data_IF_157198822106
#
_entry.id   IF_157198822106
#
_cell.length_a   1.000
_cell.length_b   1.000
_cell.length_c   1.000
_cell.angle_alpha   90.00
_cell.angle_beta   90.00
_cell.angle_gamma   90.00
#
_symmetry.space_group_name_H-M   'P 1'
#
loop_
_entity.id
_entity.type
_entity.pdbx_description
1 polymer ?
#
# COMPACT_ATOMS: atom_id res chain seq x y z
N UNK A 1 5.91 -3.87 -31.33
CA UNK A 1 6.59 -3.42 -30.73
C UNK A 1 5.52 -3.44 -28.86
N UNK A 2 5.56 -4.24 -27.81
CA UNK A 2 5.34 -4.13 -26.84
C UNK A 2 5.17 -2.73 -26.02
N UNK A 3 4.75 -1.96 -25.86
CA UNK A 3 5.01 -1.16 -25.64
C UNK A 3 5.03 -0.70 -23.74
N UNK A 4 5.88 -0.19 -23.09
CA UNK A 4 6.05 0.13 -21.75
C UNK A 4 4.50 0.97 -21.50
N UNK A 5 3.73 0.67 -20.58
CA UNK A 5 3.91 -0.19 -19.33
C UNK A 5 3.61 -2.06 -19.57
N UNK A 6 3.44 -2.24 -20.52
CA UNK A 6 3.08 -3.33 -20.85
C UNK A 6 3.86 -4.32 -21.15
N UNK A 7 5.17 -4.23 -21.16
CA UNK A 7 5.94 -5.02 -21.09
C UNK A 7 6.41 -5.77 -20.58
N UNK A 8 6.16 -6.35 -19.12
CA UNK A 8 6.23 -7.55 -18.53
C UNK A 8 4.98 -7.39 -18.15
N UNK A 9 4.24 -9.07 -18.19
CA UNK A 9 2.95 -9.80 -18.06
C UNK A 9 2.26 -9.48 -16.75
N UNK A 10 3.52 -10.00 -15.67
CA UNK A 10 3.80 -9.77 -14.50
C UNK A 10 2.84 -8.33 -13.98
N UNK A 11 3.19 -7.44 -14.40
CA UNK A 11 2.55 -6.10 -13.87
C UNK A 11 1.88 -5.60 -14.19
N UNK A 12 0.99 -6.51 -14.90
CA UNK A 12 -0.32 -5.97 -15.96
C UNK A 12 -1.58 -6.31 -14.81
N UNK A 13 -2.24 -5.28 -14.99
CA UNK A 13 -3.96 -5.52 -14.41
C UNK A 13 -4.49 -4.30 -14.14
N UNK A 14 -5.67 -4.39 -13.02
CA UNK A 14 -6.82 -3.59 -12.46
C UNK A 14 -5.34 -2.59 -11.73
N UNK A 15 -4.80 -1.15 -11.97
CA UNK A 15 -4.09 -0.84 -11.53
C UNK A 15 -5.20 -0.05 -10.49
N UNK A 16 -6.25 0.35 -10.90
CA UNK A 16 -7.37 1.38 -9.84
C UNK A 16 -8.97 1.25 -10.55
N UNK A 17 -10.06 0.81 -9.01
CA UNK A 17 -11.05 0.94 -9.33
C UNK A 17 -11.53 1.84 -7.91
N UNK A 18 -12.47 2.59 -8.51
CA UNK A 18 -12.67 3.62 -7.46
C UNK A 18 -13.93 4.75 -8.06
N UNK A 19 -14.65 5.53 -7.27
CA UNK A 19 -15.40 6.67 -7.74
C UNK A 19 -14.21 7.60 -7.98
N UNK A 20 -15.22 8.89 -8.96
CA UNK A 20 -14.26 10.17 -8.89
C UNK A 20 -14.70 11.14 -8.57
N UNK A 21 -14.14 11.46 -7.74
CA UNK A 21 -14.26 12.41 -6.08
C UNK A 21 -14.50 13.70 -7.06
N UNK A 22 -13.83 14.34 -7.93
CA UNK A 22 -13.64 15.41 -8.28
C UNK A 22 -13.11 15.29 -9.60
N UNK A 23 -13.67 16.65 -10.53
CA UNK A 23 -13.15 17.08 -11.72
C UNK A 23 -12.65 17.92 -11.84
N UNK A 24 -11.46 18.72 -12.01
CA UNK A 24 -10.57 19.39 -12.68
C UNK A 24 -10.75 19.99 -13.99
N UNK A 25 -11.39 20.76 -14.29
CA UNK A 25 -11.12 21.24 -16.16
C UNK A 25 -10.15 22.56 -15.61
N UNK A 26 -9.18 22.78 -16.74
CA UNK A 26 -8.21 23.80 -16.78
C UNK A 26 -7.72 23.73 -18.50
N UNK A 27 -7.91 25.35 -18.54
CA UNK A 27 -7.81 25.86 -19.78
C UNK A 27 -6.18 26.35 -20.29
N UNK A 28 -5.18 26.52 -20.54
CA UNK A 28 -4.33 26.84 -20.98
C UNK A 28 -3.85 26.95 -22.77
N UNK A 29 -3.80 28.27 -23.01
CA UNK A 29 -3.61 28.79 -24.27
C UNK A 29 -4.51 27.91 -25.36
N UNK A 30 -4.07 26.79 -25.84
CA UNK A 30 -4.99 25.77 -26.74
C UNK A 30 -5.07 24.28 -26.40
N UNK A 31 -4.44 24.12 -24.52
CA UNK A 31 -4.50 23.02 -24.34
C UNK A 31 -5.74 23.14 -23.60
N UNK A 32 -6.67 21.92 -23.63
CA UNK A 32 -7.17 21.59 -22.91
C UNK A 32 -7.25 20.20 -21.90
N UNK A 33 -7.19 20.70 -20.24
CA UNK A 33 -6.74 19.29 -19.63
C UNK A 33 -7.90 19.27 -18.56
N UNK A 34 -8.10 17.78 -18.13
CA UNK A 34 -9.51 17.47 -17.39
C UNK A 34 -8.92 16.39 -16.08
N UNK A 35 -8.73 17.21 -15.29
CA UNK A 35 -8.02 16.32 -14.10
C UNK A 35 -8.96 15.54 -13.27
N UNK A 36 -9.19 14.03 -13.45
CA UNK A 36 -9.95 13.37 -12.30
C UNK A 36 -8.97 12.56 -10.74
N UNK A 37 -9.48 13.05 -10.07
CA UNK A 37 -8.98 12.84 -8.76
C UNK A 37 -10.08 11.62 -8.59
N UNK A 38 -9.91 10.00 -8.58
CA UNK A 38 -10.09 8.97 -8.14
C UNK A 38 -10.07 8.96 -6.47
N UNK A 39 -10.97 8.09 -5.72
CA UNK A 39 -11.30 7.80 -4.66
C UNK A 39 -11.70 6.30 -4.46
N UNK A 40 -10.75 5.41 -3.76
CA UNK A 40 -10.68 4.67 -3.92
C UNK A 40 -11.51 3.45 -2.56
N UNK A 41 -12.39 2.81 -2.78
CA UNK A 41 -13.26 2.11 -1.38
C UNK A 41 -14.81 2.92 -1.05
N UNK A 42 -15.13 2.56 -0.12
CA UNK A 42 -16.68 3.01 0.47
C UNK A 42 -16.50 5.04 -0.17
N UNK A 43 -17.43 4.93 -0.75
CA UNK A 43 -17.77 6.27 -1.09
C UNK A 43 -19.59 6.36 -0.84
N UNK A 44 -19.93 7.60 -0.16
CA UNK A 44 -21.25 8.12 0.03
C UNK A 44 -22.18 8.02 -1.49
N UNK A 45 -22.48 8.31 -1.96
CA UNK A 45 -23.43 8.38 -3.23
C UNK A 45 -23.78 9.55 -3.04
N UNK A 46 -24.36 10.39 -1.91
CA UNK A 46 -24.73 11.72 -1.56
C UNK A 46 -23.39 12.69 -1.15
N UNK A 47 -22.18 11.95 -0.77
CA UNK A 47 -21.31 13.01 -0.65
C UNK A 47 -20.05 12.64 -0.65
N UNK A 48 -19.29 12.75 -1.97
CA UNK A 48 -18.04 11.85 -2.15
C UNK A 48 -16.74 12.41 -1.56
N UNK A 49 -16.66 12.70 -0.36
CA UNK A 49 -15.70 12.81 0.55
C UNK A 49 -15.23 11.32 0.48
N UNK A 50 -13.76 11.23 0.80
CA UNK A 50 -13.34 10.07 0.38
C UNK A 50 -13.43 9.27 1.72
N UNK A 51 -13.70 7.91 1.61
CA UNK A 51 -14.35 7.19 2.42
C UNK A 51 -15.27 7.58 3.27
N UNK A 52 -16.00 6.79 2.81
CA UNK A 52 -17.77 7.02 3.46
C UNK A 52 -17.98 6.64 4.70
N UNK A 53 -18.88 7.18 5.77
CA UNK A 53 -19.19 6.53 6.82
C UNK A 53 -19.45 5.30 6.69
N UNK A 54 -19.13 4.27 7.20
CA UNK A 54 -19.21 2.81 7.29
C UNK A 54 -19.31 2.29 8.69
N UNK A 55 -20.58 2.07 9.44
CA UNK A 55 -21.10 0.99 10.56
C UNK A 55 -20.46 0.28 10.37
N UNK A 56 -19.09 0.06 11.73
CA UNK A 56 -18.48 -1.55 11.41
C UNK A 56 -18.70 -1.38 13.24
N UNK A 57 -19.37 -2.96 13.31
CA UNK A 57 -19.41 -3.30 14.85
C UNK A 57 -18.44 -4.95 14.88
N UNK A 58 -17.45 -4.79 15.55
CA UNK A 58 -16.29 -5.77 15.55
C UNK A 58 -16.89 -6.27 16.90
N UNK A 59 -17.16 -7.64 16.91
CA UNK A 59 -18.21 -8.60 18.21
C UNK A 59 -16.73 -9.24 18.88
N UNK A 60 -16.04 -8.19 19.66
CA UNK A 60 -14.68 -8.71 20.19
C UNK A 60 -14.63 -9.13 21.10
N UNK A 61 -15.24 -10.11 21.83
CA UNK A 61 -15.45 -10.45 23.10
C UNK A 61 -14.69 -11.30 23.61
N UNK A 62 -14.19 -11.53 24.84
CA UNK A 62 -13.36 -12.27 25.98
C UNK A 62 -12.88 -13.56 24.89
N UNK A 63 -11.75 -14.08 25.03
CA UNK A 63 -11.09 -14.47 24.36
C UNK A 63 -11.22 -14.93 22.61
N UNK A 64 -12.01 -14.00 21.98
CA UNK A 64 -11.86 -14.42 20.96
C UNK A 64 -10.62 -13.66 20.54
N UNK A 65 -10.69 -13.87 19.04
CA UNK A 65 -8.88 -13.64 18.36
C UNK A 65 -9.19 -12.38 17.31
N UNK A 66 -8.44 -11.44 17.41
CA UNK A 66 -9.14 -10.47 16.67
C UNK A 66 -9.23 -10.72 15.33
N UNK A 67 -8.29 -11.80 14.60
CA UNK A 67 -8.68 -11.78 13.51
C UNK A 67 -10.10 -12.37 13.06
N UNK A 68 -10.76 -13.35 14.16
CA UNK A 68 -12.15 -13.96 14.05
C UNK A 68 -13.25 -12.55 14.07
N UNK A 69 -12.89 -11.74 15.24
CA UNK A 69 -14.00 -10.51 14.98
C UNK A 69 -13.88 -9.83 13.86
N UNK A 70 -12.84 -9.31 13.05
CA UNK A 70 -12.50 -8.63 12.13
C UNK A 70 -13.47 -9.72 11.02
N UNK A 71 -12.77 -10.50 10.55
CA UNK A 71 -13.78 -11.75 9.76
C UNK A 71 -15.28 -11.46 9.52
N UNK A 72 -15.47 -11.64 10.90
CA UNK A 72 -16.95 -11.61 11.08
C UNK A 72 -17.28 -10.09 10.80
N UNK A 73 -16.94 -8.98 11.36
CA UNK A 73 -17.41 -7.50 10.88
C UNK A 73 -16.99 -7.15 9.36
N UNK A 74 -15.94 -7.91 8.78
CA UNK A 74 -16.31 -7.20 7.23
C UNK A 74 -17.22 -7.59 6.30
N UNK A 75 -17.48 -9.26 7.00
CA UNK A 75 -18.75 -10.17 6.21
C UNK A 75 -20.21 -9.41 6.09
N UNK A 76 -20.49 -8.43 6.98
CA UNK A 76 -21.14 -7.50 6.80
C UNK A 76 -21.52 -6.48 5.69
N UNK A 77 -19.81 -6.23 5.04
CA UNK A 77 -19.71 -5.02 4.50
C UNK A 77 -20.20 -5.44 3.10
N UNK A 78 -21.07 -6.31 2.40
CA UNK A 78 -21.23 -6.52 1.15
C UNK A 78 -20.12 -6.74 0.47
N UNK A 79 -19.77 -6.93 -0.60
CA UNK A 79 -18.97 -7.02 -1.91
C UNK A 79 -17.82 -6.72 -1.69
N UNK A 80 -17.43 -6.35 -0.84
CA UNK A 80 -15.77 -5.92 -0.40
C UNK A 80 -15.24 -7.50 -0.09
N UNK A 81 -14.37 -7.29 -0.48
CA UNK A 81 -13.19 -8.70 -0.32
C UNK A 81 -12.15 -7.99 0.93
N UNK A 82 -11.97 -9.30 1.49
CA UNK A 82 -11.15 -8.94 2.69
C UNK A 82 -10.13 -10.02 2.88
N UNK A 83 -9.10 -9.62 3.16
CA UNK A 83 -7.80 -10.52 3.90
C UNK A 83 -7.53 -10.14 5.53
N UNK A 84 -7.26 -10.33 6.50
CA UNK A 84 -6.61 -10.23 7.53
C UNK A 84 -6.22 -11.53 8.01
N UNK A 85 -4.86 -10.59 7.97
CA UNK A 85 -3.36 -11.20 8.64
C UNK A 85 -2.53 -10.70 9.77
N UNK A 86 -3.31 -10.79 10.71
CA UNK A 86 -2.45 -10.71 12.03
C UNK A 86 -2.13 -11.62 13.32
N UNK A 87 -1.56 -11.02 14.00
CA UNK A 87 -1.27 -11.91 15.26
C UNK A 87 -2.23 -12.56 15.95
N UNK A 88 -2.11 -14.38 16.19
CA UNK A 88 -2.55 -14.95 16.75
C UNK A 88 -2.67 -14.27 18.75
N UNK A 89 -1.67 -13.25 18.73
CA UNK A 89 -1.85 -13.00 20.16
C UNK A 89 -2.88 -11.96 20.81
N UNK A 90 -3.55 -11.40 19.44
CA UNK A 90 -4.19 -10.35 19.56
C UNK A 90 -5.70 -11.08 20.03
N UNK A 91 -5.47 -11.23 21.54
CA UNK A 91 -6.73 -11.93 22.04
C UNK A 91 -7.73 -11.21 22.97
N UNK A 92 -8.92 -10.43 23.12
CA UNK A 92 -9.62 -9.53 24.06
C UNK A 92 -9.27 -10.43 25.61
N UNK A 93 -8.99 -9.62 26.84
CA UNK A 93 -9.01 -10.04 27.89
C UNK A 93 -10.82 -9.34 28.78
N UNK A 94 -11.57 -9.16 28.11
CA UNK A 94 -13.12 -8.36 28.11
C UNK A 94 -13.78 -8.73 27.62
N UNK A 95 -15.09 -8.70 28.26
CA UNK A 95 -15.99 -8.60 26.88
C UNK A 95 -16.37 -7.33 26.81
N UNK A 96 -16.13 -7.23 24.86
CA UNK A 96 -16.26 -5.46 24.66
C UNK A 96 -16.93 -5.83 22.95
N UNK A 97 -17.78 -4.93 22.51
CA UNK A 97 -18.11 -4.61 21.42
C UNK A 97 -17.17 -3.32 20.54
N UNK A 98 -16.50 -3.39 19.73
CA UNK A 98 -16.41 -2.16 18.82
C UNK A 98 -16.82 -1.63 17.96
N UNK A 99 -17.12 -0.21 18.13
CA UNK A 99 -18.47 0.49 17.08
C UNK A 99 -17.41 1.27 16.21
N UNK A 100 -17.63 1.41 15.55
CA UNK A 100 -16.79 2.43 14.45
C UNK A 100 -17.79 2.80 13.06
N UNK A 101 -17.75 4.20 13.07
CA UNK A 101 -18.41 4.95 11.88
C UNK A 101 -17.33 5.37 10.95
N UNK A 102 -16.08 4.24 10.64
CA UNK A 102 -15.66 4.66 9.37
C UNK A 102 -14.22 3.19 9.60
N UNK A 103 -13.96 2.54 8.42
CA UNK A 103 -12.37 2.08 8.33
C UNK A 103 -11.58 3.22 8.78
N UNK A 104 -11.45 4.08 8.93
CA UNK A 104 -10.08 5.24 9.56
C UNK A 104 -10.17 5.33 10.97
N UNK A 105 -11.39 5.31 11.36
CA UNK A 105 -11.68 4.68 12.97
C UNK A 105 -11.00 3.77 13.38
N UNK A 106 -11.89 2.77 12.86
CA UNK A 106 -11.27 1.38 13.03
C UNK A 106 -9.88 1.03 12.76
N UNK A 107 -9.10 1.75 11.87
CA UNK A 107 -7.73 1.24 11.59
C UNK A 107 -6.87 2.12 13.13
N UNK A 108 -7.25 3.43 13.39
CA UNK A 108 -6.37 4.05 14.55
C UNK A 108 -6.81 3.22 15.94
N UNK A 109 -7.74 2.93 15.75
CA UNK A 109 -8.20 2.14 17.35
C UNK A 109 -8.05 0.65 17.26
N UNK A 110 -7.81 0.22 16.53
CA UNK A 110 -6.65 -1.22 16.16
C UNK A 110 -5.49 -0.67 16.32
N UNK A 111 -5.15 -0.13 16.31
CA UNK A 111 -3.17 0.14 15.98
C UNK A 111 -3.23 0.64 17.14
N UNK A 112 -4.16 1.58 18.14
CA UNK A 112 -3.52 1.55 19.34
C UNK A 112 -3.27 0.18 20.27
N UNK A 113 -4.93 -0.10 20.28
CA UNK A 113 -5.38 -1.59 21.21
C UNK A 113 -4.17 -2.44 20.96
N UNK A 114 -3.94 -3.36 19.54
CA UNK A 114 -2.83 -3.67 19.23
C UNK A 114 -1.27 -3.28 19.88
N UNK A 115 -1.19 -2.25 19.96
CA UNK A 115 -0.01 -1.98 21.07
C UNK A 115 -0.20 -1.80 22.45
N UNK A 116 -1.30 -1.81 22.89
CA UNK A 116 -1.54 -1.98 25.00
C UNK A 116 -1.49 -3.51 24.88
N UNK A 117 -1.78 -4.36 24.09
CA UNK A 117 -1.62 -5.76 24.24
C UNK A 117 -0.18 -6.44 23.85
N UNK A 118 0.17 -6.09 22.16
CA UNK A 118 1.53 -6.83 22.34
C UNK A 118 2.38 -5.44 22.48
N UNK A 119 3.13 -5.53 23.57
CA UNK A 119 4.41 -4.41 23.89
C UNK A 119 5.79 -4.68 23.30
N UNK A 120 5.92 -5.54 22.39
CA UNK A 120 7.46 -5.53 21.97
C UNK A 120 7.71 -4.05 21.19
N UNK A 121 8.80 -4.18 21.06
CA UNK A 121 9.65 -2.71 20.43
C UNK A 121 9.43 -2.20 19.47
N UNK A 122 9.21 -2.99 18.89
CA UNK A 122 9.19 -3.83 17.05
C UNK A 122 8.12 -3.95 16.50
N UNK A 123 7.23 -4.05 17.22
CA UNK A 123 5.80 -4.20 17.10
C UNK A 123 5.08 -2.85 16.53
N UNK A 124 4.39 -2.79 15.04
CA UNK A 124 4.17 -1.71 14.37
C UNK A 124 2.65 -1.58 14.76
N UNK A 125 2.03 -2.05 15.33
CA UNK A 125 0.39 -1.85 15.17
C UNK A 125 -0.13 -2.88 14.26
N UNK A 126 -1.86 -2.75 14.36
CA UNK A 126 -2.77 -3.34 13.15
C UNK A 126 -2.73 -2.14 12.21
N UNK A 127 -2.64 -2.74 11.19
CA UNK A 127 -3.10 -1.46 9.96
C UNK A 127 -4.01 -2.34 9.08
N UNK A 128 -4.67 -1.01 8.65
CA UNK A 128 -5.97 -1.57 7.21
C UNK A 128 -5.56 -0.71 5.94
N UNK A 129 -5.55 -1.76 4.95
CA UNK A 129 -5.67 -0.56 3.76
C UNK A 129 -6.79 -1.02 2.74
N UNK A 130 -7.15 -0.19 2.13
CA UNK A 130 -7.61 -0.15 1.13
C UNK A 130 -7.39 -0.26 -0.07
N UNK A 131 -7.20 -1.84 -0.70
CA UNK A 131 -6.20 -2.14 -2.31
C UNK A 131 -7.37 -2.24 -3.38
N UNK A 132 -6.84 -1.45 -4.57
CA UNK A 132 -7.82 -1.41 -5.76
C UNK A 132 -9.07 -1.73 -5.88
N UNK A 133 -9.40 -0.30 -4.26
CA UNK A 133 -11.19 -0.45 -4.60
C UNK A 133 -12.25 -0.96 -4.15
N UNK A 134 -11.56 -2.16 -4.10
CA UNK A 134 -12.59 -3.11 -3.25
C UNK A 134 -12.16 -4.56 -2.41
N UNK A 135 -10.82 -4.14 -2.09
CA UNK A 135 -10.02 -5.42 -1.42
C UNK A 135 -9.48 -4.41 0.13
N UNK A 136 -10.38 -5.02 1.65
CA UNK A 136 -9.75 -4.64 2.46
C UNK A 136 -8.84 -5.75 3.05
N UNK A 137 -7.02 -5.28 3.05
CA UNK A 137 -6.14 -5.63 3.91
C UNK A 137 -5.97 -5.25 5.24
N UNK A 138 -6.07 -6.21 6.16
CA UNK A 138 -5.59 -5.67 8.03
C UNK A 138 -4.51 -7.05 7.72
N UNK A 139 -3.17 -6.05 8.23
CA UNK A 139 -1.83 -6.70 8.70
C UNK A 139 -1.42 -6.10 9.80
N UNK A 140 -0.69 -6.96 10.71
CA UNK A 140 0.74 -6.53 11.18
C UNK A 140 1.97 -7.25 10.79
N UNK A 141 3.10 -7.16 11.47
CA UNK A 141 4.24 -6.91 11.35
C UNK A 141 4.83 -8.18 12.81
N UNK A 142 4.17 -9.18 13.35
CA UNK A 142 4.35 -9.72 14.15
C UNK A 142 4.32 -11.22 13.53
N UNK A 143 4.90 -11.75 12.73
CA UNK A 143 5.05 -12.32 11.39
C UNK A 143 4.68 -13.96 11.84
N UNK A 144 5.79 -14.10 13.08
CA UNK A 144 5.86 -15.68 13.87
C UNK A 144 4.76 -15.93 14.30
N UNK A 145 4.03 -14.89 14.62
CA UNK A 145 2.45 -15.13 15.19
C UNK A 145 0.74 -15.38 14.42
N UNK A 146 1.10 -15.30 13.54
CA UNK A 146 0.52 -15.30 12.11
C UNK A 146 0.08 -16.59 11.74
N UNK A 147 -1.55 -16.77 11.86
CA UNK A 147 -1.92 -18.25 11.54
C UNK A 147 -1.54 -18.39 9.97
N UNK A 148 -2.11 -17.53 9.45
CA UNK A 148 -1.53 -17.97 7.65
C UNK A 148 -0.13 -17.15 7.27
N UNK A 149 0.76 -18.22 7.24
CA UNK A 149 1.88 -17.86 6.78
C UNK A 149 2.59 -18.22 5.37
N UNK A 150 1.81 -18.87 4.35
CA UNK A 150 2.21 -19.46 3.25
C UNK A 150 1.31 -19.11 2.10
N UNK A 151 0.07 -18.69 2.81
CA UNK A 151 -0.90 -17.84 1.24
C UNK A 151 0.03 -16.47 0.62
N UNK A 152 -0.62 -16.68 -0.98
CA UNK A 152 0.07 -15.73 -1.07
C UNK A 152 -0.54 -14.13 -0.85
N UNK A 153 -1.69 -14.48 -0.24
CA UNK A 153 -2.17 -13.09 0.41
C UNK A 153 -2.14 -12.95 1.57
N UNK A 154 -1.02 -13.54 2.72
CA UNK A 154 -0.82 -13.01 3.64
C UNK A 154 0.61 -12.28 4.02
N UNK A 155 0.29 -11.10 5.10
CA UNK A 155 1.46 -10.06 5.35
C UNK A 155 2.64 -11.15 5.50
N UNK A 156 2.81 -12.03 5.87
CA UNK A 156 4.04 -13.28 6.46
C UNK A 156 4.25 -13.94 4.60
N UNK A 157 3.51 -14.11 3.85
CA UNK A 157 4.10 -14.29 2.89
C UNK A 157 4.58 -13.50 1.71
N UNK A 158 4.08 -12.17 1.80
CA UNK A 158 4.25 -11.13 0.88
C UNK A 158 5.88 -10.46 1.43
N UNK A 159 6.16 -10.51 3.50
CA UNK A 159 7.47 -9.71 3.61
C UNK A 159 8.70 -11.10 3.32
N UNK A 160 8.64 -11.83 3.15
CA UNK A 160 9.29 -13.38 3.00
C UNK A 160 9.25 -12.85 1.14
N UNK A 161 8.77 -12.60 0.10
CA UNK A 161 8.31 -12.85 -1.20
C UNK A 161 8.40 -11.23 -1.65
N UNK A 162 9.45 -10.19 -1.19
CA UNK A 162 8.93 -8.98 -1.78
C UNK A 162 8.75 -8.94 -3.41
N UNK A 163 8.54 -7.88 -3.59
CA UNK A 163 8.64 -7.89 -4.94
C UNK A 163 10.17 -7.30 -5.50
N UNK A 164 10.73 -7.47 -6.62
CA UNK A 164 12.00 -6.89 -7.20
C UNK A 164 11.44 -5.91 -7.92
N UNK A 165 12.24 -4.75 -7.83
CA UNK A 165 11.91 -3.56 -8.62
C UNK A 165 13.23 -3.79 -9.54
N UNK A 166 13.37 -3.69 -10.85
CA UNK A 166 14.54 -3.47 -11.42
C UNK A 166 14.47 -2.30 -11.98
N UNK A 167 15.72 -2.30 -12.08
CA UNK A 167 16.80 -0.63 -13.16
C UNK A 167 15.21 0.11 -14.05
N UNK A 168 15.03 -0.75 -15.17
CA UNK A 168 14.25 -0.79 -15.80
C UNK A 168 12.82 -0.47 -15.39
N UNK A 169 11.82 -0.90 -14.61
CA UNK A 169 11.08 -0.52 -14.07
C UNK A 169 11.06 1.61 -13.32
N UNK A 170 12.05 1.95 -12.86
CA UNK A 170 12.32 3.34 -12.57
C UNK A 170 12.08 3.86 -13.81
N UNK A 171 11.44 5.23 -13.03
CA UNK A 171 11.01 6.46 -14.13
C UNK A 171 11.86 7.77 -13.56
N UNK A 172 12.78 7.67 -13.02
CA UNK A 172 13.57 8.74 -12.42
C UNK A 172 14.74 7.91 -11.56
N UNK A 173 15.05 9.21 -10.67
CA UNK A 173 16.17 8.06 -9.45
C UNK A 173 14.90 8.22 -8.14
N UNK A 174 15.24 7.55 -7.32
CA UNK A 174 14.18 7.24 -6.17
C UNK A 174 14.64 8.31 -5.13
N UNK A 175 14.31 8.63 -4.20
CA UNK A 175 14.47 10.08 -3.73
C UNK A 175 13.63 9.68 -1.97
N UNK A 176 14.37 10.12 -0.95
CA UNK A 176 14.46 10.33 0.61
C UNK A 176 13.47 11.59 0.57
N UNK A 177 11.71 11.34 0.59
CA UNK A 177 11.08 12.41 0.90
C UNK A 177 10.69 12.80 2.21
N UNK A 178 10.90 12.27 3.21
CA UNK A 178 11.42 12.34 4.93
C UNK A 178 12.12 11.54 5.18
N UNK A 179 12.21 11.66 6.85
CA UNK A 179 13.18 10.32 7.45
C UNK A 179 12.39 8.70 7.23
N UNK A 180 13.15 8.28 6.75
CA UNK A 180 12.50 6.83 7.18
C UNK A 180 11.41 6.32 5.91
N UNK A 181 11.07 7.57 4.50
CA UNK A 181 9.88 7.00 3.56
C UNK A 181 10.40 7.43 1.98
N UNK A 182 11.52 6.61 1.75
CA UNK A 182 11.76 7.08 -0.38
C UNK A 182 10.33 7.29 -0.73
N UNK A 183 10.34 7.44 -1.59
CA UNK A 183 9.54 7.74 -2.95
C UNK A 183 10.14 6.85 -4.02
N UNK A 184 9.97 6.32 -5.04
CA UNK A 184 10.44 4.93 -6.28
C UNK A 184 9.34 5.31 -6.82
N UNK A 185 9.56 6.22 -8.01
CA UNK A 185 8.78 6.54 -9.15
C UNK A 185 8.99 5.26 -10.08
N UNK A 186 7.91 4.33 -10.64
CA UNK A 186 7.93 3.22 -11.41
C UNK A 186 7.26 3.21 -12.46
N UNK A 187 7.58 2.77 -13.84
CA UNK A 187 6.53 2.59 -14.64
C UNK A 187 4.96 2.17 -13.93
N UNK A 188 3.87 2.43 -14.81
CA UNK A 188 2.66 2.11 -14.38
C UNK A 188 2.21 0.64 -14.36
N UNK A 189 1.90 0.22 -13.19
CA UNK A 189 2.22 -1.30 -12.52
C UNK A 189 1.08 -1.45 -11.26
N UNK A 190 0.34 -2.65 -11.75
CA UNK A 190 -0.85 -3.16 -10.63
C UNK A 190 -0.34 -4.04 -9.92
N UNK A 191 0.74 -4.93 -9.84
CA UNK A 191 1.44 -5.84 -8.99
C UNK A 191 2.01 -5.56 -7.21
N UNK A 192 1.94 -4.18 -7.20
CA UNK A 192 2.62 -3.53 -5.90
C UNK A 192 1.42 -2.70 -5.76
N UNK A 193 0.70 -2.90 -3.97
CA UNK A 193 -0.17 -2.34 -3.52
C UNK A 193 0.36 -1.97 -1.76
N UNK A 194 -0.74 -1.38 -1.10
CA UNK A 194 -0.32 -0.81 0.50
C UNK A 194 -0.18 -2.20 1.67
N UNK A 195 0.73 -2.18 2.00
CA UNK A 195 1.44 -3.60 2.83
C UNK A 195 2.39 -5.00 2.26
N UNK A 196 2.56 -4.18 0.85
CA UNK A 196 3.33 -4.81 -0.18
C UNK A 196 5.03 -5.04 -0.12
N UNK A 197 5.63 -6.11 -0.01
CA UNK A 197 6.98 -5.39 0.35
C UNK A 197 7.75 -5.51 -0.70
N UNK A 198 8.41 -4.58 -1.06
CA UNK A 198 9.19 -4.34 -2.30
C UNK A 198 10.67 -4.66 -2.30
N UNK A 199 11.74 -5.19 -3.21
CA UNK A 199 13.31 -5.20 -3.00
C UNK A 199 13.77 -4.19 -3.94
N UNK A 200 14.30 -3.44 -3.41
CA UNK A 200 14.97 -2.27 -4.46
C UNK A 200 16.28 -3.14 -5.17
N UNK A 201 16.51 -2.48 -6.75
CA UNK A 201 17.79 -3.70 -7.87
C UNK A 201 18.93 -3.12 -6.79
N UNK A 202 19.83 -4.33 -7.30
CA UNK A 202 20.56 -4.47 -6.87
C UNK A 202 22.04 -3.78 -7.50
N UNK A 203 22.57 -3.58 -6.96
CA UNK A 203 23.87 -2.38 -7.44
C UNK A 203 24.67 -3.02 -8.45
N UNK A 204 24.52 -3.22 -9.60
CA UNK A 204 25.19 -3.95 -10.55
C UNK A 204 26.88 -3.39 -10.83
N UNK A 205 27.24 -1.95 -10.16
CA UNK A 205 28.79 -1.74 -9.77
C UNK A 205 29.07 -1.12 -8.64
N UNK A 206 29.87 -0.84 -8.08
CA UNK A 206 30.25 0.10 -7.31
C UNK A 206 30.63 1.45 -7.87
N UNK A 207 30.39 2.07 -6.99
CA UNK A 207 30.15 3.78 -7.38
C UNK A 207 31.57 4.51 -7.62
N UNK A 208 31.23 4.45 -8.69
CA UNK A 208 32.89 5.15 -8.81
C UNK A 208 32.53 6.53 -9.29
N UNK A 209 32.62 7.73 -8.96
CA UNK A 209 32.47 9.41 -8.74
C UNK A 209 31.82 9.71 -9.79
N UNK A 210 30.65 10.86 -9.76
CA UNK A 210 30.82 12.22 -10.01
C UNK A 210 30.98 12.24 -11.53
N UNK A 211 29.59 11.80 -12.47
CA UNK A 211 29.16 12.51 -13.73
C UNK A 211 28.25 11.76 -14.43
N UNK A 212 26.98 12.30 -14.77
CA UNK A 212 25.95 12.20 -15.12
C UNK A 212 25.97 11.59 -16.44
N UNK A 213 26.46 10.30 -16.83
CA UNK A 213 25.92 9.63 -17.99
C UNK A 213 25.05 9.05 -18.00
N UNK A 214 24.02 8.89 -19.26
CA UNK A 214 23.10 7.74 -18.95
C UNK A 214 23.19 6.21 -19.11
N UNK A 215 25.29 6.17 -19.35
CA UNK A 215 26.07 5.03 -19.33
C UNK A 215 25.62 4.08 -18.09
N UNK A 216 25.38 4.58 -17.00
CA UNK A 216 25.24 5.03 -15.40
C UNK A 216 23.89 4.48 -15.20
N UNK A 217 22.69 4.14 -15.76
CA UNK A 217 21.71 4.37 -15.27
C UNK A 217 21.07 2.94 -14.73
N UNK A 218 22.16 1.92 -14.00
CA UNK A 218 22.36 0.88 -13.96
C UNK A 218 22.63 0.71 -12.30
N UNK A 219 22.31 1.96 -11.71
CA UNK A 219 22.60 1.73 -10.20
C UNK A 219 21.79 3.15 -9.67
N UNK A 220 21.63 2.38 -8.65
CA UNK A 220 20.28 2.54 -7.53
C UNK A 220 21.35 3.23 -6.21
N UNK A 221 20.97 4.09 -5.34
CA UNK A 221 21.74 4.67 -4.15
C UNK A 221 20.56 3.78 -3.21
N UNK A 222 19.65 3.18 -3.50
CA UNK A 222 19.18 2.32 -2.23
C UNK A 222 18.79 0.97 -2.51
N UNK A 223 19.16 0.35 -1.82
CA UNK A 223 19.43 -0.95 -1.25
C UNK A 223 18.74 -1.71 -0.80
N UNK A 224 18.21 -3.21 -0.36
CA UNK A 224 17.56 -3.67 0.79
C UNK A 224 15.70 -3.67 0.58
N UNK A 225 15.55 -4.01 1.52
CA UNK A 225 14.07 -4.37 1.06
C UNK A 225 12.59 -3.69 1.93
N UNK A 226 11.90 -2.87 1.32
CA UNK A 226 11.06 -2.07 1.69
C UNK A 226 9.36 -2.39 1.97
N UNK A 227 8.69 -2.13 3.05
CA UNK A 227 7.05 -2.13 3.09
C UNK A 227 6.69 -0.66 2.54
N UNK A 228 5.70 -0.67 1.87
CA UNK A 228 5.06 -0.32 1.16
C UNK A 228 3.82 0.43 1.73
N UNK A 229 4.10 2.10 2.02
CA UNK A 229 3.09 2.51 2.48
C UNK A 229 2.42 3.51 2.08
N UNK A 230 2.53 3.65 0.52
CA UNK A 230 1.41 4.59 -0.18
C UNK A 230 1.74 3.99 -1.67
N UNK A 231 0.57 3.78 -2.67
CA UNK A 231 0.74 3.66 -3.77
C UNK A 231 0.04 4.99 -4.84
N UNK A 232 0.79 5.45 -5.51
CA UNK A 232 -0.28 6.85 -5.85
C UNK A 232 0.25 7.00 -7.50
N UNK A 233 -1.08 6.50 -8.47
CA UNK A 233 -1.13 5.93 -9.84
C UNK A 233 -1.11 7.61 -10.36
N UNK A 234 -0.27 8.17 -11.35
CA UNK A 234 -0.60 9.09 -12.03
C UNK A 234 -0.51 9.08 -13.81
N UNK A 235 -1.23 9.75 -14.11
CA UNK A 235 -1.38 9.51 -15.67
C UNK A 235 -2.01 10.53 -16.40
N UNK A 236 -0.97 11.07 -17.53
CA UNK A 236 -1.48 11.92 -18.66
C UNK A 236 -1.83 11.19 -20.31
N UNK A 237 -3.05 11.41 -20.64
CA UNK A 237 -3.32 10.51 -21.48
C UNK A 237 -2.71 11.40 -22.97
N UNK A 238 -2.25 12.35 -22.77
CA UNK A 238 -1.86 13.49 -24.01
C UNK A 238 -0.78 13.24 -23.94
N UNK A 239 0.30 13.30 -23.31
CA UNK A 239 1.78 13.49 -22.87
C UNK A 239 2.65 12.64 -24.55
N UNK A 240 3.48 13.25 -24.98
CA UNK A 240 4.24 12.59 -26.19
C UNK A 240 5.17 11.31 -25.84
N UNK A 241 5.06 11.24 -24.59
CA UNK A 241 6.10 10.14 -23.89
C UNK A 241 5.67 8.95 -22.97
N UNK A 242 5.66 7.77 -23.07
CA UNK A 242 5.28 6.92 -21.45
C UNK A 242 5.82 7.14 -20.20
N UNK A 243 6.52 8.19 -20.41
CA UNK A 243 6.88 9.09 -18.85
C UNK A 243 5.62 9.49 -17.77
N UNK A 244 4.53 9.53 -18.36
CA UNK A 244 3.29 10.30 -18.14
C UNK A 244 2.30 9.20 -17.13
N UNK A 245 2.56 8.18 -17.14
CA UNK A 245 1.70 6.92 -16.65
C UNK A 245 2.98 6.23 -15.46
N UNK A 246 2.91 6.61 -14.45
CA UNK A 246 3.87 6.42 -13.20
C UNK A 246 3.13 5.85 -12.08
N UNK A 247 3.75 4.74 -11.24
CA UNK A 247 3.48 4.61 -10.15
C UNK A 247 4.37 4.82 -9.41
N UNK A 248 3.75 5.77 -7.92
CA UNK A 248 4.52 6.25 -7.33
C UNK A 248 4.36 5.55 -6.01
N UNK A 249 5.77 4.91 -5.89
CA UNK A 249 5.54 4.00 -4.37
C UNK A 249 6.31 4.86 -3.44
N UNK A 250 5.58 5.43 -2.39
CA UNK A 250 6.46 5.40 -0.80
C UNK A 250 5.94 4.28 -0.17
N UNK A 251 7.55 4.19 0.82
CA UNK A 251 7.94 2.83 1.66
C UNK A 251 8.63 3.52 2.40
N UNK A 252 8.74 2.37 3.79
CA UNK A 252 9.68 2.43 4.80
C UNK A 252 10.71 1.15 4.78
N UNK A 253 12.39 1.42 5.07
CA UNK A 253 13.17 0.18 5.26
C UNK A 253 12.33 -1.19 6.34
N UNK A 254 12.69 -1.96 5.89
CA UNK A 254 11.76 -2.84 7.02
C UNK A 254 12.57 -3.81 8.27
N UNK A 255 13.42 -3.05 8.32
CA UNK A 255 14.71 -3.66 9.45
C UNK A 255 14.72 -2.33 10.83
N UNK A 256 13.60 -1.30 10.34
CA UNK A 256 13.62 0.04 11.07
C UNK A 256 14.90 0.56 10.38
N UNK A 257 14.56 2.10 10.94
CA UNK A 257 15.53 3.12 10.69
C UNK A 257 16.65 3.04 11.98
N UNK A 258 17.40 2.35 12.22
CA UNK A 258 18.59 2.98 12.93
C UNK A 258 18.68 4.34 13.58
N UNK A 259 17.97 4.70 14.39
CA UNK A 259 18.64 6.17 14.70
C UNK A 259 20.06 6.27 15.08
N UNK A 260 21.00 7.10 14.25
CA UNK A 260 22.26 7.04 14.51
C UNK A 260 22.02 8.76 14.67
#
# INVERSE_FOLDING_TARGET
SKGLPLAKPEQRGLVLEGTIWQVLGNWQGTELRLDLIVTAGPVSDVNPLPLAPVNLTVPWNKGVKLSVALTQCFQTLGDYRFSVSISDRLVNNYDSNMFCGSLQELATRLNSLSKSIIKDSNYSGVEIAMVNGREIRVFDNDFANHQDKDSKKSASYRSKNPVQIEFTDLVGQPTWIQFGTVSIPCVMRSDIQVGDYIRMPKKLRPMIQASSYSQFRDDSAFTGDFLVSSVRLVGNSRQPDANSWVTVIEAHPTGGIAAT
#
